data_IF_150688706781
#
_entry.id   IF_150688706781
#
_cell.length_a   1.000
_cell.length_b   1.000
_cell.length_c   1.000
_cell.angle_alpha   90.00
_cell.angle_beta   90.00
_cell.angle_gamma   90.00
#
_symmetry.space_group_name_H-M   'P 1'
#
loop_
_entity.id
_entity.type
_entity.pdbx_description
1 polymer ?
#
# COMPACT_ATOMS: atom_id res chain seq x y z
N UNK A 1 1.70 9.15 -16.04
CA UNK A 1 3.33 8.50 -16.75
C UNK A 1 3.41 7.45 -15.45
N UNK A 2 4.21 6.66 -16.37
CA UNK A 2 4.88 5.78 -15.57
C UNK A 2 6.04 6.08 -14.71
N UNK A 3 6.42 5.64 -13.06
CA UNK A 3 7.22 6.06 -12.58
C UNK A 3 8.09 4.86 -12.84
N UNK A 4 9.53 5.02 -12.67
CA UNK A 4 10.59 4.31 -12.32
C UNK A 4 10.63 3.75 -10.94
N UNK A 5 11.49 2.90 -10.94
CA UNK A 5 11.33 2.11 -9.36
C UNK A 5 12.14 2.95 -8.61
N UNK A 6 11.63 2.83 -7.53
CA UNK A 6 12.66 2.90 -6.64
C UNK A 6 13.57 2.24 -5.92
N UNK A 7 14.99 2.49 -5.75
CA UNK A 7 16.37 2.06 -5.09
C UNK A 7 16.82 1.98 -4.28
N UNK A 8 15.92 2.76 -3.04
CA UNK A 8 16.62 2.74 -1.96
C UNK A 8 15.70 2.96 -0.70
N UNK A 9 15.56 2.74 0.47
CA UNK A 9 14.32 2.67 1.49
C UNK A 9 14.11 4.26 1.48
N UNK A 10 14.80 5.54 1.51
CA UNK A 10 14.26 6.05 1.67
C UNK A 10 13.87 7.10 0.69
N UNK A 11 13.73 6.70 -1.16
CA UNK A 11 13.36 6.85 -2.19
C UNK A 11 11.88 6.28 -2.13
N UNK A 12 11.56 4.89 -1.16
CA UNK A 12 10.90 4.07 -1.35
C UNK A 12 9.61 4.75 -0.28
N UNK A 13 10.11 5.25 0.54
CA UNK A 13 8.75 5.97 1.44
C UNK A 13 8.71 7.60 0.90
N UNK A 14 9.64 8.22 0.04
CA UNK A 14 8.79 9.46 -0.51
C UNK A 14 8.00 9.17 -1.26
N UNK A 15 8.32 8.04 -2.29
CA UNK A 15 7.16 7.31 -2.98
C UNK A 15 6.00 6.73 -2.62
N UNK A 16 6.01 6.09 -1.40
CA UNK A 16 4.87 6.06 -0.63
C UNK A 16 3.76 7.10 0.11
N UNK A 17 4.40 7.80 0.29
CA UNK A 17 3.94 9.09 0.72
C UNK A 17 2.86 9.85 -0.38
N UNK A 18 3.67 9.57 -1.66
CA UNK A 18 2.89 10.66 -2.75
C UNK A 18 2.10 9.22 -3.11
N UNK A 19 2.11 8.11 -2.81
CA UNK A 19 1.45 6.79 -3.23
C UNK A 19 -0.35 7.11 -2.05
N UNK A 20 -0.11 7.70 -1.13
CA UNK A 20 -1.23 7.63 0.03
C UNK A 20 -1.93 9.11 -0.34
N UNK A 21 -0.88 10.01 -0.99
CA UNK A 21 -1.13 11.23 -1.19
C UNK A 21 -2.19 11.14 -2.45
N UNK A 22 -1.72 10.34 -3.22
CA UNK A 22 -3.00 10.21 -4.51
C UNK A 22 -3.93 9.23 -4.39
N UNK A 23 -3.85 8.47 -3.43
CA UNK A 23 -5.47 7.32 -2.84
C UNK A 23 -5.49 8.21 -2.06
N UNK A 24 -5.50 9.31 -1.05
CA UNK A 24 -5.84 10.28 -0.76
C UNK A 24 -6.73 11.47 -1.88
N UNK A 25 -6.91 11.34 -2.75
CA UNK A 25 -7.21 12.34 -3.57
C UNK A 25 -8.65 11.60 -4.51
N UNK A 26 -8.84 10.59 -4.10
CA UNK A 26 -10.30 9.57 -3.80
C UNK A 26 -11.52 10.28 -3.29
N UNK A 27 -10.95 10.56 -2.16
CA UNK A 27 -11.55 11.24 -1.23
C UNK A 27 -13.00 12.04 -1.36
N UNK A 28 -12.99 13.32 -2.29
CA UNK A 28 -13.58 13.89 -2.83
C UNK A 28 -14.89 13.00 -4.06
N UNK A 29 -14.70 11.80 -3.92
CA UNK A 29 -15.55 10.79 -4.66
C UNK A 29 -16.59 10.08 -3.67
N UNK A 30 -15.18 9.55 -3.14
CA UNK A 30 -16.18 8.99 -1.27
C UNK A 30 -17.42 9.79 -1.07
N UNK A 31 -17.03 10.94 -0.84
CA UNK A 31 -18.12 11.84 0.13
C UNK A 31 -19.64 12.00 -1.00
N UNK A 32 -19.02 12.13 -2.39
CA UNK A 32 -20.24 12.23 -3.31
C UNK A 32 -21.19 11.12 -3.44
N UNK A 33 -20.65 9.31 -2.83
CA UNK A 33 -21.64 8.62 -2.95
C UNK A 33 -21.92 8.32 -1.83
N UNK A 34 -22.03 8.91 -0.80
CA UNK A 34 -22.13 8.87 0.84
C UNK A 34 -21.27 7.92 1.38
N UNK A 35 -19.91 7.44 1.31
CA UNK A 35 -19.17 7.16 1.69
C UNK A 35 -17.51 7.64 1.42
N UNK A 36 -17.53 8.09 2.82
CA UNK A 36 -16.21 8.81 3.36
C UNK A 36 -15.08 8.18 3.18
N UNK A 37 -14.45 8.35 2.77
CA UNK A 37 -13.01 7.38 2.57
C UNK A 37 -11.56 8.08 3.36
N UNK A 38 -11.99 7.36 4.80
CA UNK A 38 -11.13 7.32 5.92
C UNK A 38 -9.83 6.84 5.86
N UNK A 39 -9.24 7.83 6.31
CA UNK A 39 -7.16 7.56 6.20
C UNK A 39 -7.07 6.29 7.06
N UNK A 40 -8.14 5.51 7.39
CA UNK A 40 -7.83 3.93 7.97
C UNK A 40 -8.47 2.75 6.79
N UNK A 41 -8.90 3.44 5.57
CA UNK A 41 -9.47 2.65 4.92
C UNK A 41 -8.54 3.13 3.47
N UNK A 42 -7.39 3.65 3.63
CA UNK A 42 -6.69 4.07 2.55
C UNK A 42 -5.88 2.70 2.10
N UNK A 43 -5.90 1.93 3.13
CA UNK A 43 -5.09 0.53 2.31
C UNK A 43 -5.54 -0.17 1.31
N UNK A 44 -6.81 -0.03 1.53
CA UNK A 44 -7.51 -0.45 0.64
C UNK A 44 -7.22 -0.22 -1.02
N UNK A 45 -6.77 0.72 -1.58
CA UNK A 45 -6.49 1.72 -2.57
C UNK A 45 -4.86 1.84 -2.79
N UNK A 46 -4.19 1.13 -2.09
CA UNK A 46 -2.42 1.13 -2.71
C UNK A 46 -2.53 -0.31 -3.45
N UNK A 47 -3.16 -1.49 -3.65
CA UNK A 47 -2.63 -1.82 -5.10
C UNK A 47 -3.05 -0.91 -6.17
N UNK A 48 -3.73 -0.63 -6.19
CA UNK A 48 -4.56 0.42 -7.40
C UNK A 48 -3.77 0.89 -7.19
N UNK A 49 -3.65 2.29 -7.04
CA UNK A 49 -2.28 3.28 -6.92
C UNK A 49 -0.70 1.97 -7.44
N UNK A 50 -0.24 1.32 -6.60
CA UNK A 50 0.59 0.84 -7.28
C UNK A 50 0.16 0.57 -8.65
N UNK A 51 -0.59 -0.28 -9.25
CA UNK A 51 -0.58 -0.51 -10.58
C UNK A 51 -0.30 0.95 -11.48
N UNK A 52 -0.98 1.99 -11.39
CA UNK A 52 -1.10 3.31 -11.60
C UNK A 52 -0.10 3.57 -12.02
N UNK A 53 0.96 3.83 -10.51
CA UNK A 53 2.54 4.51 -10.73
C UNK A 53 3.12 3.57 -11.86
N UNK A 54 2.58 2.34 -11.80
CA UNK A 54 4.05 1.37 -12.94
C UNK A 54 2.97 1.19 -14.24
N UNK A 55 2.13 2.47 -14.26
CA UNK A 55 1.59 2.01 -15.69
C UNK A 55 0.86 0.73 -16.39
N UNK A 56 0.14 0.05 -15.48
CA UNK A 56 -0.32 -1.27 -15.68
C UNK A 56 -1.77 -0.98 -15.50
N UNK A 57 -2.74 -2.27 -16.03
CA UNK A 57 -4.54 -1.82 -15.90
C UNK A 57 -5.02 -1.99 -14.45
N UNK A 58 -5.70 -1.19 -14.36
CA UNK A 58 -6.12 -0.90 -12.81
C UNK A 58 -7.30 -2.09 -12.97
N UNK A 59 -7.28 -2.86 -13.85
CA UNK A 59 -8.97 -3.85 -14.04
C UNK A 59 -8.14 -5.31 -14.54
N UNK A 60 -8.91 -6.29 -14.46
CA UNK A 60 -8.45 -7.75 -15.23
C UNK A 60 -7.53 -8.34 -14.77
N UNK A 61 -7.00 -9.55 -14.86
CA UNK A 61 -6.85 -10.37 -13.92
C UNK A 61 -5.60 -10.12 -13.12
N UNK A 62 -4.73 -9.59 -13.82
CA UNK A 62 -3.23 -8.79 -12.89
C UNK A 62 -3.64 -8.17 -12.14
N UNK A 63 -4.73 -7.16 -12.39
CA UNK A 63 -5.03 -6.28 -11.20
C UNK A 63 -5.61 -7.01 -10.44
N UNK A 64 -6.61 -7.77 -10.52
CA UNK A 64 -7.36 -8.79 -9.50
C UNK A 64 -6.16 -9.70 -8.63
N UNK A 65 -5.73 -10.20 -8.90
CA UNK A 65 -4.70 -11.31 -8.26
C UNK A 65 -3.82 -10.49 -7.47
N UNK A 66 -3.16 -9.24 -7.91
CA UNK A 66 -2.43 -8.62 -7.14
C UNK A 66 -2.91 -8.00 -6.02
N UNK A 67 -4.10 -7.20 -6.31
CA UNK A 67 -5.02 -6.49 -4.95
C UNK A 67 -5.71 -7.80 -4.37
N UNK A 68 -5.81 -8.69 -4.47
CA UNK A 68 -6.10 -10.42 -3.61
C UNK A 68 -5.02 -10.49 -2.88
N UNK A 69 -3.98 -10.43 -3.24
CA UNK A 69 -2.46 -10.60 -2.84
C UNK A 69 -2.19 -9.73 -1.74
N UNK A 70 -2.14 -8.43 -1.96
CA UNK A 70 -1.79 -7.91 -0.90
C UNK A 70 -2.86 -7.62 0.14
N UNK A 71 -4.16 -7.48 0.10
CA UNK A 71 -5.39 -7.64 1.15
C UNK A 71 -5.15 -8.25 1.57
N UNK A 72 -4.90 -9.92 0.89
CA UNK A 72 -4.73 -10.91 1.88
C UNK A 72 -3.42 -10.99 2.75
N UNK A 73 -2.23 -10.51 2.42
CA UNK A 73 -1.30 -10.10 3.30
C UNK A 73 -1.62 -9.31 4.29
N UNK A 74 -2.60 -7.86 4.03
CA UNK A 74 -3.22 -7.34 5.33
C UNK A 74 -3.62 -8.04 6.33
N UNK A 75 -5.14 -8.94 5.87
CA UNK A 75 -5.42 -10.08 6.82
C UNK A 75 -4.40 -10.57 7.72
N UNK A 76 -3.81 -11.38 6.94
CA UNK A 76 -2.52 -12.14 7.74
C UNK A 76 -1.97 -11.34 9.09
N UNK A 77 -1.61 -10.28 8.83
CA UNK A 77 -0.82 -9.34 9.89
C UNK A 77 -1.74 -8.51 10.34
N UNK A 78 -2.89 -8.69 10.54
CA UNK A 78 -4.20 -8.02 11.30
C UNK A 78 -5.13 -9.10 12.08
N UNK A 79 -4.61 -10.45 12.16
CA UNK A 79 -5.29 -11.16 12.98
C UNK A 79 -5.13 -11.48 14.34
N UNK A 80 -5.69 -10.98 15.36
CA UNK A 80 -5.99 -10.93 17.09
C UNK A 80 -5.58 -12.06 17.23
N UNK A 81 -6.01 -12.98 16.62
CA UNK A 81 -5.49 -14.49 17.19
C UNK A 81 -4.65 -15.12 16.77
N UNK A 82 -3.54 -14.62 15.71
CA UNK A 82 -2.47 -15.11 14.87
C UNK A 82 -1.61 -14.02 15.29
N UNK A 83 -1.30 -13.43 13.41
CA UNK A 83 0.64 -12.06 13.82
C UNK A 83 -0.76 -11.09 13.94
N UNK A 84 -0.64 -10.15 14.97
CA UNK A 84 -1.19 -8.92 15.05
C UNK A 84 0.16 -7.92 15.08
N UNK A 85 0.17 -6.82 14.25
CA UNK A 85 0.80 -5.71 14.13
C UNK A 85 0.47 -4.28 14.55
N UNK A 86 -0.95 -4.61 14.73
CA UNK A 86 -2.12 -3.21 15.04
C UNK A 86 -1.98 -2.35 14.06
N UNK A 87 -2.26 -2.90 12.93
CA UNK A 87 -2.79 -2.04 11.59
C UNK A 87 -3.73 -1.41 11.58
N UNK A 88 -4.75 -1.30 12.28
CA UNK A 88 -6.11 -1.12 12.36
C UNK A 88 -5.95 -0.16 13.27
N UNK A 89 -4.58 0.16 13.92
CA UNK A 89 -4.46 1.39 14.48
C UNK A 89 -3.37 2.43 14.10
N UNK A 90 -2.68 2.01 12.74
CA UNK A 90 -1.20 2.22 12.22
C UNK A 90 -1.53 2.12 11.06
N UNK A 91 -2.67 2.93 10.48
CA UNK A 91 -3.39 3.32 9.12
C UNK A 91 -2.15 3.63 8.16
N UNK A 92 -1.49 4.04 8.21
CA UNK A 92 -0.11 4.66 7.40
C UNK A 92 0.79 3.18 7.22
N UNK A 93 0.62 1.99 8.00
CA UNK A 93 1.88 0.96 8.01
C UNK A 93 0.95 0.31 7.22
N UNK A 94 -0.76 -0.08 7.91
CA UNK A 94 -1.17 -0.42 6.55
C UNK A 94 -1.09 -0.74 4.95
N UNK A 95 -1.07 0.83 4.72
CA UNK A 95 -0.91 1.23 3.35
C UNK A 95 -0.19 1.01 3.00
N UNK A 96 1.29 1.07 3.52
CA UNK A 96 2.47 0.40 3.03
C UNK A 96 2.64 -1.12 3.60
N UNK A 97 2.18 -1.66 3.66
CA UNK A 97 1.86 -2.63 3.74
C UNK A 97 1.59 -3.64 2.64
N UNK A 98 0.18 -3.21 2.02
CA UNK A 98 -0.43 -2.89 1.26
C UNK A 98 0.19 -2.79 -0.07
N UNK A 99 0.93 -1.54 -0.14
CA UNK A 99 1.57 -1.23 -1.06
C UNK A 99 2.77 -1.59 -1.41
N UNK A 100 3.61 -2.42 -0.74
CA UNK A 100 4.82 -3.36 -0.64
C UNK A 100 4.27 -4.69 -1.04
N UNK A 101 3.51 -5.18 -0.67
CA UNK A 101 2.68 -6.45 -0.55
C UNK A 101 2.36 -6.35 -2.73
N UNK A 102 1.92 -5.30 -2.79
CA UNK A 102 1.41 -5.35 -4.88
C UNK A 102 2.53 -5.37 -5.31
N UNK A 103 3.54 -4.68 -4.86
CA UNK A 103 5.08 -4.62 -5.54
C UNK A 103 5.49 -6.39 -5.68
N UNK A 104 5.70 -7.11 -4.38
CA UNK A 104 5.91 -8.33 -4.31
C UNK A 104 5.09 -8.88 -5.34
N UNK A 105 3.68 -9.32 -5.49
CA UNK A 105 3.08 -9.66 -6.40
C UNK A 105 3.00 -9.27 -8.23
N UNK A 106 3.88 -8.12 -8.06
CA UNK A 106 4.17 -8.07 -9.55
C UNK A 106 5.47 -8.16 -10.25
N UNK A 107 6.25 -9.20 -8.93
CA UNK A 107 7.87 -9.38 -9.21
C UNK A 107 8.54 -8.65 -9.22
N UNK A 108 8.62 -7.65 -8.94
CA UNK A 108 8.60 -6.17 -9.07
C UNK A 108 10.10 -6.19 -7.61
N UNK A 109 9.80 -6.51 -6.72
CA UNK A 109 10.57 -6.62 -5.06
C UNK A 109 10.72 -8.17 -4.86
N UNK A 110 11.53 -8.22 -4.62
CA UNK A 110 11.84 -9.47 -3.66
C UNK A 110 11.68 -9.52 -2.11
N UNK A 111 11.29 -10.81 -1.60
CA UNK A 111 10.90 -10.66 0.12
C UNK A 111 12.14 -9.92 0.89
N UNK A 112 13.21 -9.89 0.48
CA UNK A 112 14.21 -8.85 1.25
C UNK A 112 14.31 -7.70 1.36
N UNK A 113 14.13 -6.89 -0.13
CA UNK A 113 13.92 -5.89 -0.26
C UNK A 113 12.08 -5.00 0.17
N UNK A 114 10.93 -5.88 0.69
CA UNK A 114 9.99 -5.93 0.76
C UNK A 114 10.21 -5.03 2.45
N UNK A 115 10.78 -6.24 2.66
CA UNK A 115 11.24 -6.44 4.26
C UNK A 115 12.05 -4.93 5.24
N UNK A 116 13.02 -4.52 4.27
CA UNK A 116 13.90 -3.55 4.39
C UNK A 116 13.06 -2.77 4.13
N UNK A 117 12.16 -2.38 3.46
CA UNK A 117 11.15 -1.08 2.68
C UNK A 117 10.33 -1.25 4.12
N UNK A 118 9.73 -1.82 4.97
CA UNK A 118 8.53 -2.11 5.90
C UNK A 118 9.37 -1.45 6.84
N UNK A 119 10.12 -2.07 7.35
CA UNK A 119 11.56 -1.54 9.06
C UNK A 119 11.58 -0.51 8.44
N UNK A 120 12.24 0.17 7.17
CA UNK A 120 12.10 1.86 7.23
C UNK A 120 11.00 2.67 7.07
N UNK A 121 10.26 2.38 6.81
CA UNK A 121 8.61 3.09 6.57
C UNK A 121 8.43 2.71 8.25
N UNK A 122 8.52 2.02 8.51
CA UNK A 122 8.00 2.26 9.97
C UNK A 122 8.91 2.68 11.34
N UNK A 123 10.16 2.68 11.08
CA UNK A 123 11.02 3.51 12.23
C UNK A 123 10.33 5.08 11.47
N UNK A 124 10.44 5.21 10.48
CA UNK A 124 9.97 6.69 10.09
C UNK A 124 8.32 7.52 10.41
N UNK A 125 7.65 6.26 10.27
CA UNK A 125 6.12 6.77 10.64
C UNK A 125 6.20 6.91 11.98
N UNK A 126 6.97 6.24 12.86
CA UNK A 126 6.92 6.33 14.44
C UNK A 126 7.34 7.31 14.83
N UNK A 127 8.51 8.37 14.41
CA UNK A 127 9.32 9.48 14.73
C UNK A 127 8.20 11.05 14.33
N UNK A 128 7.23 10.32 13.37
CA UNK A 128 6.49 11.76 12.92
C UNK A 128 5.05 11.90 14.25
#
# INVERSE_FOLDING_TARGET
MKRPLPRTPAAWLKEIKLAIADAAGAEPFGRAIGQPIELANLFHLAPLVCLKFRGRKIKGPEADRVTETALTNYVVNSDPEGIDHNLEQRPFMAFVLCYVAAHLALDLLDEQQAEEILIYCEEQFEEE
#
